data_IF_512111574437
#
_entry.id   IF_512111574437
#
_cell.length_a   1.000
_cell.length_b   1.000
_cell.length_c   1.000
_cell.angle_alpha   90.00
_cell.angle_beta   90.00
_cell.angle_gamma   90.00
#
_symmetry.space_group_name_H-M   'P 1'
#
loop_
_entity.id
_entity.type
_entity.pdbx_description
1 polymer ?
#
# COMPACT_ATOMS: atom_id res chain seq x y z
N UNK A 1 -14.98 9.73 16.57
CA UNK A 1 -14.03 8.42 16.51
C UNK A 1 -14.19 7.74 15.51
N UNK A 2 -13.17 7.81 14.06
CA UNK A 2 -13.55 6.62 12.92
C UNK A 2 -14.15 5.57 13.31
N UNK A 3 -14.72 4.88 12.75
CA UNK A 3 -15.12 3.46 12.75
C UNK A 3 -13.87 2.97 12.48
N UNK A 4 -13.71 1.87 12.92
CA UNK A 4 -12.50 0.35 12.79
C UNK A 4 -13.19 -0.48 11.70
N UNK A 5 -13.22 -0.56 10.52
CA UNK A 5 -14.08 -1.31 9.79
C UNK A 5 -13.18 -2.77 9.63
N UNK A 6 -11.97 -2.74 10.17
CA UNK A 6 -11.22 -3.66 10.17
C UNK A 6 -11.20 -4.52 11.16
N UNK A 7 -11.47 -4.24 12.73
CA UNK A 7 -11.76 -4.56 14.03
C UNK A 7 -11.97 -6.37 14.01
N UNK A 8 -13.08 -6.63 13.54
CA UNK A 8 -12.72 -7.85 13.29
C UNK A 8 -12.49 -8.64 12.77
N UNK A 9 -11.62 -8.50 11.60
CA UNK A 9 -10.75 -9.33 10.68
C UNK A 9 -9.38 -9.37 10.94
N UNK A 10 -8.77 -8.50 11.86
CA UNK A 10 -7.52 -7.88 11.62
C UNK A 10 -6.41 -9.03 12.41
N UNK A 11 -7.06 -10.08 13.58
CA UNK A 11 -6.28 -11.41 13.95
C UNK A 11 -6.10 -12.42 13.37
N UNK A 12 -7.23 -12.40 12.11
CA UNK A 12 -7.09 -13.98 10.90
C UNK A 12 -6.13 -13.44 9.63
N UNK A 13 -6.12 -11.96 9.66
CA UNK A 13 -5.94 -11.10 8.75
C UNK A 13 -4.98 -12.17 7.62
N UNK A 14 -3.23 -12.29 8.39
CA UNK A 14 -2.58 -13.37 7.51
C UNK A 14 -2.49 -14.41 7.55
N UNK A 15 -4.04 -15.01 7.88
CA UNK A 15 -4.24 -16.48 7.95
C UNK A 15 -4.69 -17.27 6.74
N UNK A 16 -5.06 -15.76 5.74
CA UNK A 16 -5.76 -15.59 4.56
C UNK A 16 -4.67 -16.32 3.36
N UNK A 17 -4.22 -17.60 2.82
CA UNK A 17 -3.11 -17.76 2.02
C UNK A 17 -3.13 -17.10 0.64
N UNK A 18 -4.50 -16.65 0.32
CA UNK A 18 -4.56 -15.35 -0.90
C UNK A 18 -4.07 -13.93 -0.93
N UNK A 19 -4.56 -13.83 0.57
CA UNK A 19 -4.03 -12.54 1.07
C UNK A 19 -2.56 -12.23 0.96
N UNK A 20 -1.53 -13.43 1.56
CA UNK A 20 -0.52 -13.67 1.74
C UNK A 20 0.47 -13.89 0.46
N UNK A 21 -0.31 -14.54 -0.65
CA UNK A 21 0.02 -15.05 -2.10
C UNK A 21 0.30 -13.20 -3.00
N UNK A 22 -0.69 -12.75 -2.72
CA UNK A 22 -0.69 -11.64 -3.41
C UNK A 22 0.03 -10.53 -2.50
N UNK A 23 0.04 -10.22 -1.12
CA UNK A 23 1.46 -9.48 -0.93
C UNK A 23 2.54 -9.98 -1.17
N UNK A 24 3.55 -11.25 -1.70
CA UNK A 24 4.39 -11.94 -1.65
C UNK A 24 4.52 -11.36 -3.36
N UNK A 25 3.69 -11.39 -3.97
CA UNK A 25 3.40 -10.79 -5.61
C UNK A 25 3.92 -9.50 -5.77
N UNK A 26 3.11 -8.81 -5.25
CA UNK A 26 3.89 -7.54 -5.28
C UNK A 26 4.72 -7.38 -4.90
N UNK A 27 5.35 -7.77 -3.59
CA UNK A 27 6.66 -7.21 -2.81
C UNK A 27 7.42 -8.13 -4.17
N UNK A 28 7.63 -8.89 -4.57
CA UNK A 28 8.53 -9.82 -5.69
C UNK A 28 8.59 -8.54 -7.19
N UNK A 29 7.49 -8.00 -7.40
CA UNK A 29 7.32 -7.39 -8.49
C UNK A 29 8.07 -5.93 -8.31
N UNK A 30 7.83 -5.14 -6.69
CA UNK A 30 8.23 -3.95 -6.37
C UNK A 30 10.14 -4.15 -6.13
N UNK A 31 10.49 -5.47 -5.84
CA UNK A 31 11.77 -5.74 -5.91
C UNK A 31 12.71 -5.86 -7.33
N UNK A 32 11.90 -6.30 -7.97
CA UNK A 32 12.37 -6.05 -9.46
C UNK A 32 12.34 -4.94 -10.36
N UNK A 33 11.18 -3.95 -10.01
CA UNK A 33 11.40 -2.88 -10.60
C UNK A 33 12.12 -1.64 -10.07
N UNK A 34 12.05 -2.09 -8.46
CA UNK A 34 12.71 -0.34 -7.91
C UNK A 34 14.40 -0.80 -7.44
N UNK A 35 15.13 -0.26 -7.47
CA UNK A 35 16.47 -0.60 -6.90
C UNK A 35 16.31 0.03 -5.48
N UNK A 36 15.87 -1.12 -4.76
CA UNK A 36 15.53 -0.79 -3.06
C UNK A 36 17.38 -1.21 -2.89
N UNK A 37 17.71 -0.54 -1.29
CA UNK A 37 18.53 -0.98 -0.37
C UNK A 37 18.77 -0.67 0.46
N UNK A 38 19.13 -1.67 1.43
CA UNK A 38 19.12 -1.45 2.95
C UNK A 38 19.84 -0.05 4.01
N UNK A 39 19.59 1.12 2.78
CA UNK A 39 19.53 2.24 3.47
C UNK A 39 18.24 2.86 3.35
N UNK A 40 17.51 2.79 3.17
CA UNK A 40 15.59 2.85 2.37
C UNK A 40 15.46 3.51 4.04
N UNK A 41 14.95 4.30 4.12
CA UNK A 41 13.11 4.47 4.87
C UNK A 41 12.48 4.21 3.67
N UNK A 42 11.28 3.38 4.59
CA UNK A 42 9.86 2.92 3.92
C UNK A 42 8.74 3.50 4.61
N UNK A 43 7.70 4.20 3.93
CA UNK A 43 6.61 4.30 4.36
C UNK A 43 5.49 2.72 3.96
N UNK A 44 4.74 2.70 4.75
CA UNK A 44 3.51 1.45 4.07
C UNK A 44 2.23 2.15 4.29
N UNK A 45 2.03 2.33 3.13
CA UNK A 45 0.67 3.11 3.51
C UNK A 45 -0.56 2.28 4.23
N UNK A 46 -1.58 2.06 4.77
CA UNK A 46 -2.12 1.42 4.58
C UNK A 46 -1.63 -0.01 4.96
N UNK A 47 -0.62 0.34 6.17
CA UNK A 47 0.04 -1.57 6.46
C UNK A 47 -0.83 -2.03 6.47
N UNK A 48 -1.94 -2.09 7.20
CA UNK A 48 -2.84 -3.25 7.84
C UNK A 48 -1.90 -3.53 8.74
N UNK A 49 -1.80 -5.22 9.23
CA UNK A 49 -1.38 -5.99 9.80
C UNK A 49 0.21 -6.57 9.49
N UNK A 50 0.54 -5.53 8.45
CA UNK A 50 2.33 -5.40 7.36
C UNK A 50 2.42 -6.48 6.95
N UNK A 51 1.37 -7.34 6.19
CA UNK A 51 2.01 -8.44 5.18
C UNK A 51 3.23 -7.86 3.95
N UNK A 52 2.57 -6.63 3.55
CA UNK A 52 3.46 -6.25 2.46
C UNK A 52 4.82 -5.97 3.27
N UNK A 53 4.99 -5.19 4.42
CA UNK A 53 6.06 -4.64 4.85
C UNK A 53 7.07 -5.80 4.97
N UNK A 54 5.94 -6.95 5.31
CA UNK A 54 6.97 -8.26 5.49
C UNK A 54 8.32 -8.65 4.84
N UNK A 55 7.47 -9.13 3.55
CA UNK A 55 8.55 -9.05 2.59
C UNK A 55 8.98 -7.75 2.26
N UNK A 56 9.45 -6.97 2.21
CA UNK A 56 9.96 -5.44 1.94
C UNK A 56 11.21 -5.51 2.75
N UNK A 57 10.49 -6.23 4.51
CA UNK A 57 11.38 -5.10 5.24
C UNK A 57 13.16 -5.71 5.14
N UNK A 58 13.63 -7.38 4.71
CA UNK A 58 14.73 -7.86 4.37
C UNK A 58 15.81 -6.77 3.84
N UNK A 59 15.16 -6.07 2.99
CA UNK A 59 15.73 -5.03 1.79
C UNK A 59 16.04 -3.64 2.26
N UNK A 60 15.07 -3.14 3.50
CA UNK A 60 15.19 -1.52 3.62
C UNK A 60 16.11 -2.37 4.95
N UNK A 61 16.22 -0.32 6.02
CA UNK A 61 16.67 -0.29 6.77
C UNK A 61 15.31 0.15 8.15
N UNK A 62 13.96 0.91 7.37
CA UNK A 62 13.23 1.13 8.63
C UNK A 62 11.41 0.66 8.08
N UNK A 63 10.84 0.50 8.13
CA UNK A 63 9.47 0.77 7.69
C UNK A 63 8.47 1.49 8.82
N UNK A 64 8.06 2.19 8.39
CA UNK A 64 7.17 3.43 8.94
C UNK A 64 5.69 2.81 8.19
N UNK A 65 4.74 2.12 9.20
CA UNK A 65 3.60 1.55 9.03
C UNK A 65 2.04 2.63 8.96
N UNK A 66 2.12 3.23 7.97
CA UNK A 66 1.00 4.16 8.49
C UNK A 66 -0.51 3.55 8.05
N UNK A 67 -1.29 3.46 9.12
CA UNK A 67 -2.55 3.22 8.88
C UNK A 67 -3.83 3.72 9.73
N UNK A 68 -4.88 3.82 9.08
CA UNK A 68 -6.08 4.63 10.17
C UNK A 68 -6.63 3.30 11.12
N UNK A 69 -6.90 1.79 10.90
CA UNK A 69 -7.10 1.16 11.68
C UNK A 69 -5.99 0.62 12.47
N UNK A 70 -6.41 1.07 14.13
CA UNK A 70 -6.23 0.69 15.39
C UNK A 70 -6.17 -0.83 15.59
N UNK A 71 -6.92 -0.90 15.06
CA UNK A 71 -6.67 -3.15 15.29
C UNK A 71 -6.24 -3.54 14.56
N UNK A 72 -5.71 -3.19 12.94
CA UNK A 72 -4.65 -3.46 12.26
C UNK A 72 -3.08 -2.90 12.75
N UNK A 73 -3.02 -2.21 13.53
CA UNK A 73 -1.50 -1.42 13.91
C UNK A 73 -1.41 -2.26 15.05
N UNK A 74 -2.31 -2.58 15.87
CA UNK A 74 -2.30 -3.54 17.69
C UNK A 74 -1.51 -4.84 16.41
N UNK A 75 -1.82 -5.58 15.60
CA UNK A 75 -1.68 -6.56 15.08
C UNK A 75 0.26 -6.50 14.27
N UNK A 76 0.27 -5.43 13.44
CA UNK A 76 1.40 -5.10 12.84
C UNK A 76 2.46 -4.76 14.22
N UNK A 77 2.21 -4.56 14.89
CA UNK A 77 3.03 -4.34 16.67
C UNK A 77 3.23 -4.90 17.44
N UNK A 78 2.70 -6.36 17.41
CA UNK A 78 2.61 -7.33 17.80
C UNK A 78 3.46 -8.81 17.22
N UNK A 79 3.92 -8.19 15.77
CA UNK A 79 5.24 -8.70 15.29
C UNK A 79 5.93 -8.57 14.84
N UNK A 80 6.30 -7.07 15.49
CA UNK A 80 7.58 -5.74 15.34
C UNK A 80 8.59 -6.82 15.35
N UNK A 81 8.91 -7.66 16.12
CA UNK A 81 10.10 -8.61 16.06
C UNK A 81 10.62 -9.40 15.31
N UNK A 82 9.70 -9.86 14.19
CA UNK A 82 9.42 -10.72 13.42
C UNK A 82 9.87 -9.89 11.83
N UNK A 83 10.14 -8.47 11.66
CA UNK A 83 10.48 -8.29 10.62
C UNK A 83 12.11 -7.82 10.87
N UNK A 84 12.48 -8.35 9.70
CA UNK A 84 14.34 -7.83 8.99
C UNK A 84 14.46 -6.63 9.25
N UNK A 85 14.04 -5.66 9.83
CA UNK A 85 14.68 -4.01 10.20
C UNK A 85 13.64 -3.34 10.69
N UNK A 86 14.22 -2.14 10.94
CA UNK A 86 13.26 -1.14 12.00
C UNK A 86 11.96 -1.04 11.71
N UNK A 87 11.20 -1.26 12.79
CA UNK A 87 9.59 -0.73 12.34
C UNK A 87 9.20 -0.13 13.29
N UNK A 88 8.66 1.02 12.99
CA UNK A 88 6.90 2.48 13.51
C UNK A 88 5.85 2.02 12.69
N UNK A 89 4.85 2.34 13.95
CA UNK A 89 3.83 2.58 13.23
C UNK A 89 3.14 3.71 14.24
N UNK A 90 1.91 4.20 13.32
CA UNK A 90 1.61 5.79 12.89
C UNK A 90 0.12 5.42 12.93
N UNK A 91 -0.77 5.61 13.66
CA UNK A 91 -2.25 5.45 13.61
C UNK A 91 -2.71 6.91 12.79
N UNK A 92 -2.63 6.94 11.75
CA UNK A 92 -3.07 8.34 11.11
C UNK A 92 -3.57 7.94 9.72
N UNK A 93 -4.54 9.35 9.49
CA UNK A 93 -5.02 9.41 7.95
C UNK A 93 -4.12 10.09 7.19
N UNK A 94 -3.24 9.36 5.95
CA UNK A 94 -2.35 9.69 5.27
C UNK A 94 -2.78 11.28 4.62
N UNK A 95 -3.42 11.91 4.36
CA UNK A 95 -4.20 13.11 3.89
C UNK A 95 -4.51 13.97 5.14
N UNK A 96 -3.91 13.63 6.15
CA UNK A 96 -3.66 14.52 7.12
C UNK A 96 -2.40 14.72 8.12
N UNK A 97 -1.64 13.39 7.60
CA UNK A 97 -0.52 13.56 8.22
C UNK A 97 0.64 14.01 8.24
N UNK A 98 0.74 14.99 9.10
CA UNK A 98 1.53 16.61 8.81
C UNK A 98 3.14 15.79 9.62
N UNK A 99 4.34 15.53 8.41
CA UNK A 99 5.81 15.37 8.69
C UNK A 99 6.25 16.28 8.62
N UNK A 100 8.17 16.08 8.65
CA UNK A 100 9.38 17.17 8.33
C UNK A 100 10.14 15.87 7.43
N UNK A 101 9.76 14.65 8.11
CA UNK A 101 10.45 13.46 7.38
C UNK A 101 10.24 13.44 6.16
N UNK A 102 11.23 12.65 5.15
CA UNK A 102 10.84 12.46 3.70
C UNK A 102 11.57 10.86 4.04
N UNK A 103 10.91 10.25 2.80
CA UNK A 103 11.37 8.44 2.72
C UNK A 103 11.65 8.87 1.25
N UNK A 104 12.75 7.65 1.17
CA UNK A 104 12.91 7.07 -0.19
C UNK A 104 11.93 6.24 -0.69
N UNK A 105 11.33 5.42 -0.48
CA UNK A 105 10.29 4.88 -0.79
C UNK A 105 8.89 4.71 -0.05
N UNK A 106 7.78 4.07 -1.06
CA UNK A 106 6.36 4.62 -0.23
C UNK A 106 6.06 2.63 -0.89
N UNK A 107 5.31 2.49 0.00
CA UNK A 107 4.83 1.16 -0.76
C UNK A 107 3.35 1.11 0.00
N UNK A 108 2.34 0.93 -0.68
CA UNK A 108 0.97 0.73 -0.95
C UNK A 108 0.61 -0.86 -1.35
N UNK A 109 -0.54 -1.23 -0.64
CA UNK A 109 -1.17 -2.80 -1.34
C UNK A 109 -2.85 -2.80 -0.49
N UNK A 110 -3.55 -2.63 -1.65
CA UNK A 110 -5.03 -3.06 -1.85
C UNK A 110 -5.96 -1.88 -0.66
N UNK A 111 -5.26 -0.45 -0.38
CA UNK A 111 -5.38 0.61 0.11
C UNK A 111 -6.10 1.84 -0.04
N UNK A 112 -5.42 1.91 -1.30
CA UNK A 112 -5.86 3.77 -2.07
C UNK A 112 -7.26 3.18 -2.53
N UNK A 113 -8.21 2.58 -2.25
CA UNK A 113 -9.30 2.49 -2.79
C UNK A 113 -10.30 2.87 -1.89
N UNK A 114 -9.80 2.96 -0.59
CA UNK A 114 -10.40 3.59 0.66
C UNK A 114 -10.12 5.31 1.16
N UNK A 115 -9.41 5.39 0.00
CA UNK A 115 -8.98 7.04 0.17
C UNK A 115 -9.86 7.58 -1.31
N UNK A 116 -11.08 8.57 -0.78
CA UNK A 116 -11.59 9.34 -1.57
C UNK A 116 -10.86 10.45 -2.43
N UNK A 117 -10.29 11.11 -2.12
CA UNK A 117 -9.61 12.52 -3.37
C UNK A 117 -8.14 12.02 -3.57
N UNK A 118 -7.71 11.43 -4.70
CA UNK A 118 -6.68 10.17 -5.10
C UNK A 118 -5.53 11.40 -5.31
N UNK A 119 -5.91 12.44 -6.41
CA UNK A 119 -5.29 13.55 -6.82
C UNK A 119 -4.11 13.96 -5.71
N UNK A 120 -4.97 14.64 -4.59
CA UNK A 120 -4.53 15.04 -2.98
C UNK A 120 -3.89 13.94 -2.75
N UNK A 121 -3.85 12.46 -2.86
CA UNK A 121 -3.38 11.43 -2.29
C UNK A 121 -1.98 11.47 -3.07
N UNK A 122 -1.63 11.73 -4.31
CA UNK A 122 -0.26 11.50 -5.10
C UNK A 122 0.16 12.74 -4.65
N UNK A 123 -0.44 13.89 -4.66
CA UNK A 123 0.67 15.11 -3.83
C UNK A 123 0.99 15.25 -2.76
N UNK A 124 0.31 14.06 -1.77
CA UNK A 124 0.69 13.80 -0.65
C UNK A 124 1.90 12.87 -0.45
N UNK A 125 1.78 11.80 -1.48
CA UNK A 125 3.09 11.11 -1.48
C UNK A 125 4.41 11.51 -2.51
N UNK A 126 4.38 12.67 -3.16
CA UNK A 126 5.30 13.07 -3.98
C UNK A 126 5.93 14.39 -2.57
N UNK A 127 5.18 14.67 -1.95
CA UNK A 127 5.84 15.65 -1.11
C UNK A 127 7.06 14.75 0.32
N UNK A 128 6.01 12.89 0.49
CA UNK A 128 6.89 12.33 1.42
C UNK A 128 7.75 11.90 1.16
N UNK A 129 8.63 12.12 -0.13
CA UNK A 129 9.19 11.33 -0.73
C UNK A 129 10.77 12.61 -0.50
N UNK A 130 11.70 11.69 -0.90
CA UNK A 130 12.58 13.13 -0.91
C UNK A 130 12.97 12.40 -2.30
N UNK A 131 13.75 13.40 -2.86
CA UNK A 131 14.13 13.54 -4.77
C UNK A 131 15.34 12.55 -4.80
N UNK A 132 14.77 11.73 -5.76
CA UNK A 132 15.11 10.28 -6.47
C UNK A 132 14.03 9.07 -5.65
N UNK A 133 13.33 9.31 -4.91
CA UNK A 133 12.46 8.28 -4.27
C UNK A 133 11.77 7.71 -5.02
N UNK A 134 10.81 6.63 -4.63
CA UNK A 134 10.00 5.77 -5.90
C UNK A 134 8.39 5.91 -4.52
N UNK A 135 7.61 5.70 -5.28
CA UNK A 135 6.69 5.24 -4.84
C UNK A 135 6.23 3.61 -5.46
N UNK A 136 5.86 2.58 -4.89
CA UNK A 136 5.15 1.32 -5.30
C UNK A 136 3.57 1.17 -5.01
N UNK A 137 2.14 1.40 -5.78
CA UNK A 137 1.06 1.37 -5.76
C UNK A 137 0.74 0.33 -6.09
N UNK A 138 -0.02 -0.72 -5.27
CA UNK A 138 -0.87 -1.92 -6.13
C UNK A 138 -2.14 -1.38 -5.44
N UNK A 139 -2.81 -1.62 -6.47
CA UNK A 139 -4.33 -1.87 -5.95
C UNK A 139 -5.26 -2.44 -7.21
N UNK A 140 -6.66 -2.83 -7.09
CA UNK A 140 -7.41 -2.95 -7.70
C UNK A 140 -7.90 -2.53 -9.35
N UNK A 141 -7.61 -3.30 -10.54
CA UNK A 141 -8.07 -2.91 -11.80
C UNK A 141 -9.82 -2.22 -11.63
N UNK A 142 -10.03 -1.08 -12.40
CA UNK A 142 -11.67 -1.31 -12.54
C UNK A 142 -12.25 -2.38 -12.45
N UNK A 143 -13.37 -2.33 -11.36
CA UNK A 143 -14.54 -3.84 -11.60
C UNK A 143 -15.62 -2.94 -11.18
N UNK A 144 -16.84 -3.81 -11.09
CA UNK A 144 -18.05 -3.19 -10.85
C UNK A 144 -18.70 -3.68 -9.59
N UNK A 145 -17.92 -3.30 -8.47
CA UNK A 145 -17.93 -3.22 -6.34
C UNK A 145 -18.34 -4.88 -6.49
N UNK A 146 -18.01 -5.93 -7.44
CA UNK A 146 -18.25 -7.20 -7.10
C UNK A 146 -17.02 -7.45 -5.48
N UNK A 147 -16.06 -6.91 -6.35
CA UNK A 147 -14.67 -7.74 -4.96
C UNK A 147 -15.10 -7.44 -3.58
N UNK A 148 -15.66 -6.13 -3.17
CA UNK A 148 -15.84 -6.34 -1.67
C UNK A 148 -17.26 -6.85 -1.08
N UNK A 149 -17.42 -8.15 -0.51
CA UNK A 149 -18.54 -8.72 0.02
C UNK A 149 -19.28 -7.79 1.00
N UNK A 150 -19.08 -6.87 1.71
CA UNK A 150 -19.61 -6.18 3.16
C UNK A 150 -19.00 -5.25 2.57
N UNK A 151 -19.87 -3.82 3.38
CA UNK A 151 -19.34 -2.45 3.23
C UNK A 151 -17.89 -2.29 4.13
N UNK A 152 -16.71 -1.84 3.76
CA UNK A 152 -15.35 -1.60 4.40
C UNK A 152 -15.10 -0.16 4.14
N UNK A 153 -16.31 0.63 3.60
CA UNK A 153 -15.67 1.94 3.62
C UNK A 153 -14.99 2.31 2.38
N UNK A 154 -15.07 1.41 1.14
CA UNK A 154 -14.61 1.92 -0.16
C UNK A 154 -15.45 2.94 -0.97
N UNK A 155 -14.20 3.70 -1.52
CA UNK A 155 -14.54 4.88 -2.52
C UNK A 155 -14.51 4.26 -3.71
N UNK A 156 -13.76 3.45 -4.10
CA UNK A 156 -13.64 3.26 -5.00
C UNK A 156 -13.80 2.00 -6.14
N UNK A 157 -14.46 1.58 -6.80
CA UNK A 157 -14.33 0.07 -7.38
C UNK A 157 -12.84 -0.22 -8.55
N UNK A 158 -11.94 -0.04 -7.61
CA UNK A 158 -10.64 -0.46 -8.64
C UNK A 158 -10.76 1.01 -9.38
N UNK A 159 -9.33 1.17 -10.11
CA UNK A 159 -9.01 2.07 -11.43
C UNK A 159 -8.70 2.14 -12.04
N UNK A 160 -9.07 2.66 -13.25
CA UNK A 160 -8.55 2.74 -14.52
C UNK A 160 -7.19 2.93 -14.27
N UNK A 161 -6.38 2.16 -15.28
CA UNK A 161 -5.11 2.20 -15.24
C UNK A 161 -4.51 3.54 -15.80
N UNK A 162 -5.16 4.28 -17.00
CA UNK A 162 -4.65 5.59 -17.69
C UNK A 162 -4.58 6.44 -16.76
N UNK A 163 -5.78 6.36 -15.87
CA UNK A 163 -6.33 7.64 -15.47
C UNK A 163 -5.22 7.65 -14.54
N UNK A 164 -5.08 6.68 -13.58
CA UNK A 164 -4.12 6.34 -12.20
C UNK A 164 -2.47 7.12 -12.48
N UNK A 165 -2.36 6.42 -13.88
CA UNK A 165 -1.00 6.93 -14.88
C UNK A 165 -1.14 9.05 -14.83
N UNK A 166 -2.12 9.37 -15.28
CA UNK A 166 -2.30 11.06 -15.55
C UNK A 166 -1.87 11.05 -13.80
N UNK A 167 -2.90 10.60 -13.22
CA UNK A 167 -2.69 11.41 -11.82
C UNK A 167 -1.64 11.60 -11.20
N UNK A 168 -0.49 10.43 -11.28
CA UNK A 168 0.50 9.97 -10.87
C UNK A 168 1.59 11.41 -12.06
N UNK A 169 1.22 11.45 -13.11
CA UNK A 169 2.51 12.59 -13.67
C UNK A 169 1.55 14.12 -13.44
N UNK A 170 0.47 14.12 -12.93
CA UNK A 170 -0.03 15.53 -12.82
C UNK A 170 0.66 15.63 -10.92
N UNK A 171 0.89 15.08 -10.44
CA UNK A 171 1.46 15.22 -9.23
C UNK A 171 3.05 15.08 -9.52
N UNK A 172 3.68 15.04 -10.75
CA UNK A 172 4.92 15.55 -10.59
C UNK A 172 6.17 14.27 -11.02
N UNK A 173 5.48 12.95 -10.70
CA UNK A 173 6.13 11.82 -10.75
C UNK A 173 6.25 11.37 -12.37
N UNK A 174 7.71 11.05 -12.70
CA UNK A 174 8.48 10.71 -13.79
C UNK A 174 8.71 8.71 -13.70
N UNK A 175 9.10 8.48 -14.72
CA UNK A 175 9.78 6.99 -14.85
C UNK A 175 8.45 6.02 -14.75
N UNK A 176 7.06 6.43 -14.91
CA UNK A 176 6.01 5.69 -14.35
C UNK A 176 5.53 4.42 -15.09
N UNK A 177 5.48 3.41 -14.25
CA UNK A 177 5.34 2.11 -15.48
C UNK A 177 4.00 1.38 -14.38
N UNK A 178 3.32 0.80 -15.00
CA UNK A 178 2.04 0.10 -14.36
C UNK A 178 2.13 -1.24 -15.27
N UNK A 179 1.91 -2.61 -14.62
CA UNK A 179 2.14 -4.13 -14.84
C UNK A 179 0.57 -4.32 -13.72
N UNK A 180 0.41 -5.63 -14.65
CA UNK A 180 -0.08 -6.43 -13.44
C UNK A 180 0.76 -7.28 -12.48
N UNK A 181 0.08 -6.86 -11.18
CA UNK A 181 1.12 -7.55 -9.99
C UNK A 181 0.63 -9.11 -9.52
N UNK A 182 -0.46 -9.39 -9.73
CA UNK A 182 -1.25 -10.58 -9.76
C UNK A 182 -3.12 -10.92 -9.44
N UNK A 183 -3.21 -11.58 -9.91
CA UNK A 183 -4.62 -11.87 -9.85
C UNK A 183 -5.38 -13.00 -8.71
N UNK A 184 -6.35 -11.72 -8.23
CA UNK A 184 -7.73 -12.80 -7.01
C UNK A 184 -7.98 -13.56 -7.74
N UNK A 185 -8.38 -14.60 -7.59
CA UNK A 185 -9.81 -15.43 -7.95
C UNK A 185 -10.38 -15.77 -6.76
N UNK A 186 -11.84 -15.11 -7.38
CA UNK A 186 -13.12 -15.05 -6.63
C UNK A 186 -14.16 -15.93 -7.36
N UNK A 187 -15.38 -16.80 -6.59
CA UNK A 187 -16.03 -17.88 -7.18
C UNK A 187 -17.23 -16.91 -8.63
N UNK A 188 -16.80 -15.74 -8.53
CA UNK A 188 -17.99 -15.51 -9.85
C UNK A 188 -16.69 -14.74 -10.81
N UNK A 189 -15.54 -14.65 -10.60
CA UNK A 189 -15.01 -13.93 -11.67
C UNK A 189 -13.29 -13.88 -11.11
N UNK A 190 -12.17 -13.65 -11.67
CA UNK A 190 -10.67 -12.94 -11.49
C UNK A 190 -10.75 -11.77 -11.59
N UNK A 191 -10.34 -10.84 -10.50
CA UNK A 191 -9.47 -9.31 -10.39
C UNK A 191 -8.06 -9.35 -10.62
N UNK A 192 -7.87 -8.59 -11.48
CA UNK A 192 -6.36 -8.20 -11.67
C UNK A 192 -6.34 -7.20 -10.58
N UNK A 193 -4.81 -7.38 -10.10
CA UNK A 193 -4.02 -6.20 -9.17
C UNK A 193 -2.88 -5.63 -9.88
N UNK A 194 -3.30 -4.08 -10.27
CA UNK A 194 -2.20 -3.49 -10.61
C UNK A 194 -0.57 -3.11 -9.74
N UNK A 195 0.44 -3.06 -10.09
CA UNK A 195 1.08 -2.42 -9.39
C UNK A 195 2.07 -1.07 -10.60
N UNK A 196 1.40 0.17 -9.78
CA UNK A 196 1.84 1.43 -10.22
C UNK A 196 3.78 1.80 -9.25
N UNK A 197 4.28 1.95 -10.94
CA UNK A 197 5.69 2.21 -10.03
C UNK A 197 6.16 3.81 -10.51
N UNK A 198 6.38 4.63 -9.63
CA UNK A 198 7.39 5.86 -10.20
C UNK A 198 8.19 6.25 -9.31
N UNK A 199 8.75 7.88 -10.08
CA UNK A 199 10.39 8.10 -9.40
C UNK A 199 9.60 9.58 -9.30
N UNK A 200 9.97 10.15 -7.65
CA UNK A 200 9.94 11.53 -7.65
C UNK A 200 11.33 12.28 -8.39
#
# INVERSE_FOLDING_TARGET
MQQDYFQHKSKSWDMNSRRVKNAKSIASLILKNIPISKNMKTVDLGAGTGLLSFFIAPYVSKVVAIDNSPSMLKEFDAKSEEFMCKTESILADIIKYDTKETYELIISSMTIHHIDDIPALFEKLYELLCDGGYIAIADLDKEDGTFHSEDTGVCHYGFDRDWIVDIAKSAGFKDIKIETASIISKPHRDFEVFLLTAKK
#
